data_IF_690479828045
#
_entry.id   IF_690479828045
#
_cell.length_a   1.000
_cell.length_b   1.000
_cell.length_c   1.000
_cell.angle_alpha   90.00
_cell.angle_beta   90.00
_cell.angle_gamma   90.00
#
_symmetry.space_group_name_H-M   'P 1'
#
loop_
_entity.id
_entity.type
_entity.pdbx_description
1 polymer ?
#
# COMPACT_ATOMS: atom_id res chain seq x y z
N UNK A 1 -31.59 -6.76 -16.43
CA UNK A 1 -31.20 -6.88 -15.03
C UNK A 1 -31.74 -6.17 -14.42
N UNK A 2 -32.21 -5.58 -13.42
CA UNK A 2 -31.90 -4.01 -12.50
C UNK A 2 -31.26 -4.23 -11.74
N UNK A 3 -29.47 -3.87 -11.98
CA UNK A 3 -28.63 -3.44 -10.86
C UNK A 3 -29.17 -3.04 -9.77
N UNK A 4 -29.29 -3.25 -8.55
CA UNK A 4 -29.60 -2.48 -7.42
C UNK A 4 -28.37 -1.64 -6.93
N UNK A 5 -28.35 -0.29 -7.33
CA UNK A 5 -27.38 0.06 -6.91
C UNK A 5 -27.68 1.01 -5.33
N UNK A 6 -26.76 0.61 -4.60
CA UNK A 6 -27.15 0.55 -2.76
C UNK A 6 -25.48 1.33 -3.21
N UNK A 7 -26.25 3.00 -2.31
CA UNK A 7 -25.06 3.30 -2.28
C UNK A 7 -24.58 3.42 -0.66
N UNK A 8 -23.46 2.95 0.01
CA UNK A 8 -23.14 2.85 1.35
C UNK A 8 -22.13 3.95 1.58
N UNK A 9 -22.68 5.09 2.16
CA UNK A 9 -22.32 6.05 3.03
C UNK A 9 -21.55 5.51 4.04
N UNK A 10 -20.47 6.10 4.66
CA UNK A 10 -19.80 6.05 5.86
C UNK A 10 -19.12 7.93 6.19
N UNK A 11 -20.25 8.63 7.19
CA UNK A 11 -19.39 9.90 7.81
C UNK A 11 -19.00 10.01 8.42
N UNK A 12 -18.09 10.70 8.48
CA UNK A 12 -16.75 10.31 9.63
C UNK A 12 -16.98 11.78 10.29
N UNK A 13 -17.04 11.61 11.87
CA UNK A 13 -17.10 12.72 12.78
C UNK A 13 -16.25 12.85 13.01
N UNK A 14 -15.43 14.14 13.14
CA UNK A 14 -14.58 14.78 13.81
C UNK A 14 -14.53 14.25 15.35
N UNK A 15 -13.53 12.78 15.57
CA UNK A 15 -13.70 12.22 16.82
C UNK A 15 -12.80 13.35 17.90
N UNK A 16 -12.92 13.82 18.23
CA UNK A 16 -12.28 14.69 19.75
C UNK A 16 -11.73 13.62 20.59
N UNK A 17 -10.57 13.25 20.89
CA UNK A 17 -9.22 12.81 21.21
C UNK A 17 -10.48 12.17 22.97
N UNK A 18 -10.39 11.09 23.39
CA UNK A 18 -10.46 10.63 24.94
C UNK A 18 -9.93 9.62 24.88
N UNK A 19 -8.84 9.35 25.52
CA UNK A 19 -7.89 8.29 26.16
C UNK A 19 -8.16 6.99 26.62
N UNK A 20 -7.65 6.44 26.39
CA UNK A 20 -7.21 4.72 26.89
C UNK A 20 -8.76 4.04 27.33
N UNK A 21 -8.52 2.65 26.74
CA UNK A 21 -7.91 2.13 27.13
C UNK A 21 -7.89 0.38 26.49
N UNK A 22 -6.79 -0.15 25.77
CA UNK A 22 -6.14 -1.76 25.66
C UNK A 22 -7.19 -2.82 25.07
N UNK A 23 -7.61 -3.59 23.83
CA UNK A 23 -7.97 -4.39 24.29
C UNK A 23 -6.86 -5.54 22.65
N UNK A 24 -5.84 -5.83 23.17
CA UNK A 24 -5.23 -6.70 22.87
C UNK A 24 -5.77 -8.17 22.30
N UNK A 25 -5.97 -8.43 21.27
CA UNK A 25 -6.34 -9.85 20.84
C UNK A 25 -6.34 -9.92 19.27
N UNK A 26 -4.87 -10.35 18.59
CA UNK A 26 -4.87 -11.47 17.43
C UNK A 26 -4.04 -11.73 17.05
N UNK A 27 -2.91 -12.69 17.25
CA UNK A 27 -1.85 -13.93 16.99
C UNK A 27 -0.43 -13.01 17.19
N UNK A 28 0.21 -13.55 17.59
CA UNK A 28 1.92 -13.86 17.78
C UNK A 28 2.33 -14.71 17.48
N UNK A 29 2.77 -14.77 15.54
CA UNK A 29 3.58 -15.49 15.53
C UNK A 29 5.11 -14.52 15.51
N UNK A 30 6.24 -15.08 15.98
CA UNK A 30 7.42 -14.43 16.23
C UNK A 30 8.07 -14.24 15.06
N UNK A 31 8.82 -13.56 14.61
CA UNK A 31 9.84 -12.98 13.41
C UNK A 31 11.04 -14.12 13.85
N UNK A 32 11.23 -14.96 12.84
CA UNK A 32 13.14 -15.52 12.50
C UNK A 32 13.36 -14.67 12.39
N UNK A 33 14.37 -14.01 13.22
CA UNK A 33 15.36 -13.32 13.12
C UNK A 33 16.05 -12.73 11.71
N UNK A 34 16.29 -11.30 11.12
CA UNK A 34 16.92 -10.61 10.20
C UNK A 34 18.49 -11.59 10.51
N UNK A 35 18.51 -12.46 9.39
CA UNK A 35 19.75 -13.28 8.91
C UNK A 35 19.48 -13.57 7.22
N UNK A 36 21.08 -13.38 6.77
CA UNK A 36 21.26 -13.35 5.31
C UNK A 36 21.39 -14.56 4.51
N UNK A 37 20.64 -14.52 3.32
CA UNK A 37 20.95 -15.19 2.03
C UNK A 37 20.93 -16.73 2.22
N UNK A 38 20.01 -17.02 1.89
CA UNK A 38 19.69 -18.45 1.08
C UNK A 38 19.35 -18.81 0.01
N UNK A 39 20.01 -19.60 -0.92
CA UNK A 39 19.66 -20.00 -2.31
C UNK A 39 18.54 -21.79 -2.49
N UNK A 40 17.95 -21.93 -2.94
CA UNK A 40 17.17 -22.98 -3.52
C UNK A 40 16.74 -23.00 -4.72
N UNK A 41 16.83 -24.21 -5.66
CA UNK A 41 16.78 -24.70 -6.68
C UNK A 41 14.78 -25.62 -6.61
N UNK A 42 14.47 -25.18 -7.18
CA UNK A 42 12.85 -25.70 -8.25
C UNK A 42 13.22 -27.01 -8.93
N UNK A 43 12.80 -28.17 -8.86
CA UNK A 43 11.99 -29.19 -9.66
C UNK A 43 10.24 -29.01 -9.86
N UNK A 44 10.21 -29.16 -11.04
CA UNK A 44 8.73 -28.62 -11.28
C UNK A 44 7.92 -29.75 -11.43
N UNK A 45 6.34 -28.87 -11.39
CA UNK A 45 4.99 -29.21 -12.04
C UNK A 45 4.03 -28.31 -12.02
N UNK A 46 3.11 -27.55 -13.40
CA UNK A 46 1.94 -27.33 -13.71
C UNK A 46 2.08 -25.68 -13.04
N UNK A 47 1.20 -24.87 -14.11
CA UNK A 47 1.19 -23.78 -14.45
C UNK A 47 0.76 -22.66 -13.47
N UNK A 48 2.01 -22.03 -12.75
CA UNK A 48 2.22 -21.35 -12.04
C UNK A 48 3.50 -20.29 -12.55
N UNK A 49 3.87 -19.42 -13.07
CA UNK A 49 4.96 -18.79 -13.48
C UNK A 49 5.44 -18.07 -11.46
N UNK A 50 6.69 -18.69 -11.09
CA UNK A 50 7.54 -18.77 -10.18
C UNK A 50 8.37 -17.67 -10.46
N UNK A 51 8.22 -16.17 -10.11
CA UNK A 51 9.47 -15.27 -10.55
C UNK A 51 10.31 -14.90 -9.25
N UNK A 52 11.69 -16.50 -9.34
CA UNK A 52 12.36 -16.57 -8.81
C UNK A 52 13.38 -16.21 -8.71
N UNK A 53 13.93 -14.47 -8.40
CA UNK A 53 15.21 -13.98 -8.86
C UNK A 53 15.49 -12.53 -8.00
N UNK A 54 15.87 -12.67 -6.84
CA UNK A 54 16.46 -11.73 -5.88
C UNK A 54 17.87 -11.76 -6.57
N UNK A 55 18.05 -10.10 -6.92
CA UNK A 55 19.21 -9.48 -6.82
C UNK A 55 19.81 -8.55 -5.92
N UNK A 56 21.06 -8.97 -5.64
CA UNK A 56 21.75 -8.35 -4.29
C UNK A 56 21.57 -6.81 -4.70
N UNK A 57 21.63 -6.03 -3.75
CA UNK A 57 21.60 -4.65 -3.63
C UNK A 57 22.69 -4.22 -4.34
N UNK A 58 23.08 -2.93 -5.25
CA UNK A 58 23.99 -2.83 -5.61
C UNK A 58 24.68 -1.44 -4.59
N UNK A 59 25.54 -1.91 -4.09
CA UNK A 59 26.51 -0.75 -2.84
C UNK A 59 27.04 -0.35 -4.00
N UNK A 60 27.84 1.74 -3.56
CA UNK A 60 28.70 2.26 -4.33
C UNK A 60 30.05 1.73 -3.54
N UNK A 61 30.67 2.47 -4.66
CA UNK A 61 32.49 2.10 -4.55
C UNK A 61 32.78 2.25 -3.15
N UNK A 62 32.20 2.69 -2.01
CA UNK A 62 32.79 2.53 -0.95
C UNK A 62 32.04 1.96 0.14
N UNK A 63 30.54 1.10 -0.40
CA UNK A 63 29.99 0.39 -0.01
C UNK A 63 28.80 0.72 1.11
N UNK A 64 28.68 1.84 0.81
CA UNK A 64 27.49 2.58 1.27
C UNK A 64 26.61 2.80 0.40
N UNK A 65 25.21 2.36 1.00
CA UNK A 65 24.11 2.33 0.60
C UNK A 65 22.97 4.07 0.86
N UNK A 66 22.75 4.86 0.10
CA UNK A 66 22.07 5.34 0.89
C UNK A 66 20.64 5.71 1.29
N UNK A 67 20.71 6.00 2.69
CA UNK A 67 19.35 5.18 3.42
C UNK A 67 18.44 6.72 3.47
N UNK A 68 17.39 6.66 3.22
CA UNK A 68 16.31 7.22 3.53
C UNK A 68 16.28 7.99 5.15
N UNK A 69 17.08 9.23 5.73
CA UNK A 69 17.04 9.43 7.07
C UNK A 69 16.26 9.95 7.94
N UNK A 70 15.15 10.80 7.06
CA UNK A 70 14.16 11.52 6.98
C UNK A 70 13.90 10.81 8.67
N UNK A 71 13.77 11.90 10.06
CA UNK A 71 12.82 11.85 10.86
C UNK A 71 11.19 12.74 11.12
N UNK A 72 10.25 12.51 10.34
CA UNK A 72 9.48 13.50 10.50
C UNK A 72 8.59 13.20 11.85
N UNK A 73 8.74 14.85 12.00
CA UNK A 73 8.78 15.30 13.67
C UNK A 73 7.62 16.19 13.34
N UNK A 74 6.71 16.12 12.78
CA UNK A 74 5.57 16.81 12.76
C UNK A 74 4.77 17.30 14.17
N UNK A 75 4.66 18.56 14.46
CA UNK A 75 3.96 18.99 15.70
C UNK A 75 3.06 19.85 14.95
N UNK A 76 1.54 19.31 15.79
CA UNK A 76 0.19 19.81 15.11
C UNK A 76 0.25 21.63 15.95
N UNK A 77 -0.10 22.15 14.93
CA UNK A 77 -0.56 23.54 15.67
C UNK A 77 -1.56 23.25 16.65
N UNK A 78 -1.47 24.99 17.45
CA UNK A 78 -2.75 25.33 17.99
C UNK A 78 -4.11 24.97 18.01
N UNK A 79 -4.13 25.57 16.42
CA UNK A 79 -5.70 25.83 15.63
C UNK A 79 -5.40 25.20 14.40
N UNK A 80 -5.32 23.94 14.42
CA UNK A 80 -5.20 23.40 13.03
C UNK A 80 -6.41 23.38 11.97
N UNK A 81 -6.16 23.32 10.95
CA UNK A 81 -7.00 23.60 9.79
C UNK A 81 -7.27 22.13 9.05
N UNK A 82 -7.90 22.31 8.17
CA UNK A 82 -8.75 20.62 7.54
C UNK A 82 -9.57 20.58 6.37
N UNK A 83 -9.13 20.19 5.38
CA UNK A 83 -9.82 19.93 4.29
C UNK A 83 -10.73 18.77 4.18
N UNK A 84 -11.73 18.70 3.92
CA UNK A 84 -12.34 17.30 3.53
C UNK A 84 -12.17 16.78 1.98
N UNK A 85 -11.66 15.43 1.89
CA UNK A 85 -11.43 14.51 0.91
C UNK A 85 -12.41 13.60 0.81
N UNK A 86 -13.12 13.18 -0.53
CA UNK A 86 -14.16 12.20 -0.99
C UNK A 86 -13.71 11.63 -1.85
N UNK A 87 -13.41 9.66 -1.48
CA UNK A 87 -13.20 8.79 -2.03
C UNK A 87 -14.26 8.50 -2.86
N UNK A 88 -15.00 8.06 -3.52
CA UNK A 88 -16.20 7.66 -4.78
C UNK A 88 -15.59 6.45 -5.50
N UNK A 89 -15.94 5.35 -5.52
CA UNK A 89 -15.72 4.01 -6.19
C UNK A 89 -16.63 2.72 -6.30
N UNK A 90 -16.48 2.29 -7.35
CA UNK A 90 -16.94 1.14 -7.18
C UNK A 90 -16.52 0.02 -6.93
N UNK A 91 -17.22 -0.53 -6.44
CA UNK A 91 -16.62 -1.89 -5.56
C UNK A 91 -16.03 -3.12 -6.50
N UNK A 92 -15.24 -3.94 -6.01
CA UNK A 92 -14.24 -4.69 -7.12
C UNK A 92 -15.67 -6.01 -7.91
N UNK A 93 -16.52 -6.18 -7.00
CA UNK A 93 -17.47 -7.28 -7.94
C UNK A 93 -18.79 -6.24 -8.74
N UNK A 94 -18.32 -4.84 -8.59
CA UNK A 94 -19.55 -4.02 -9.08
C UNK A 94 -20.60 -4.28 -9.19
N UNK A 95 -21.05 -4.70 -7.70
CA UNK A 95 -22.19 -4.51 -7.07
C UNK A 95 -22.49 -3.15 -6.26
N UNK A 96 -21.49 -2.51 -5.60
CA UNK A 96 -21.82 -1.44 -4.74
C UNK A 96 -21.20 -0.43 -5.23
N UNK A 97 -21.67 0.98 -4.94
CA UNK A 97 -20.92 2.23 -5.24
C UNK A 97 -20.36 2.79 -3.54
N UNK A 98 -18.82 2.73 -3.35
CA UNK A 98 -18.93 3.04 -1.87
C UNK A 98 -18.31 4.90 -2.32
N UNK A 99 -18.97 5.24 -0.95
CA UNK A 99 -18.10 6.65 -0.52
C UNK A 99 -17.50 6.93 1.12
N UNK A 100 -16.28 7.45 1.07
CA UNK A 100 -15.50 7.68 2.22
C UNK A 100 -15.23 9.14 1.83
N UNK A 101 -15.38 9.83 3.01
CA UNK A 101 -15.23 11.12 3.24
C UNK A 101 -14.30 11.80 4.68
N UNK A 102 -13.34 11.94 4.60
CA UNK A 102 -11.89 11.80 5.58
C UNK A 102 -11.53 13.69 5.21
N UNK A 103 -11.33 13.94 6.76
CA UNK A 103 -11.20 15.62 7.01
C UNK A 103 -9.55 15.21 7.23
N UNK A 104 -9.05 15.84 6.36
CA UNK A 104 -7.64 15.56 6.39
C UNK A 104 -6.86 17.18 6.87
N UNK A 105 -5.82 16.97 7.64
CA UNK A 105 -5.20 18.35 7.92
C UNK A 105 -4.36 19.11 7.02
N UNK A 106 -4.56 19.98 6.97
CA UNK A 106 -3.88 21.08 6.13
C UNK A 106 -2.30 21.44 5.82
N UNK A 107 -2.38 21.63 7.62
CA UNK A 107 -0.85 21.82 8.10
C UNK A 107 0.06 20.67 8.01
N UNK A 108 -0.59 19.24 8.11
CA UNK A 108 0.11 18.25 8.38
C UNK A 108 0.70 17.56 6.90
N UNK A 109 -0.06 18.01 5.69
CA UNK A 109 0.15 17.86 4.38
C UNK A 109 1.48 19.04 3.61
N UNK A 110 1.19 20.29 4.60
CA UNK A 110 2.08 21.46 4.36
C UNK A 110 3.70 20.78 4.43
N UNK A 111 3.08 19.94 5.65
CA UNK A 111 4.85 19.92 6.42
C UNK A 111 4.90 18.68 5.52
N UNK A 112 4.77 17.73 5.37
CA UNK A 112 4.98 16.51 4.50
C UNK A 112 5.43 16.53 2.80
N UNK A 113 4.66 17.78 2.54
CA UNK A 113 4.88 18.10 1.34
C UNK A 113 6.72 18.75 1.07
N UNK A 114 6.81 19.50 2.14
CA UNK A 114 7.93 20.75 2.34
C UNK A 114 9.15 19.94 2.73
N UNK A 115 9.22 18.70 2.77
CA UNK A 115 10.06 17.44 3.33
C UNK A 115 10.95 16.98 1.87
N UNK A 116 12.10 17.01 2.12
CA UNK A 116 13.47 16.85 0.81
C UNK A 116 13.05 15.32 0.57
N UNK A 117 12.65 15.23 -0.69
CA UNK A 117 12.91 13.83 -1.41
C UNK A 117 13.98 13.21 -1.64
N UNK A 118 14.43 11.75 -1.48
CA UNK A 118 15.54 11.20 -1.85
C UNK A 118 15.35 9.90 -2.96
N UNK A 119 15.23 10.91 -3.93
CA UNK A 119 14.38 10.21 -5.63
C UNK A 119 15.35 8.41 -5.92
N UNK A 120 16.82 8.91 -5.34
CA UNK A 120 17.82 7.70 -5.42
C UNK A 120 17.34 6.65 -4.13
N UNK A 121 16.46 6.81 -3.64
CA UNK A 121 16.67 6.03 -2.30
C UNK A 121 14.88 5.66 -1.79
N UNK A 122 15.04 3.96 -2.30
CA UNK A 122 13.26 3.58 -2.09
C UNK A 122 13.35 3.02 -1.08
N UNK A 123 13.55 3.43 0.51
CA UNK A 123 13.27 2.82 1.40
C UNK A 123 11.73 3.21 1.68
N UNK A 124 11.06 2.64 0.81
CA UNK A 124 9.21 3.27 0.70
C UNK A 124 9.07 2.62 2.41
N UNK A 125 9.54 1.36 2.91
CA UNK A 125 9.28 0.95 4.45
C UNK A 125 8.96 2.22 5.43
N UNK A 126 9.75 3.29 5.01
CA UNK A 126 9.71 4.34 5.85
C UNK A 126 8.64 5.35 5.83
N UNK A 127 7.66 5.34 4.55
CA UNK A 127 7.03 5.99 4.35
C UNK A 127 5.66 5.35 5.29
N UNK A 128 5.49 3.70 4.89
CA UNK A 128 4.37 3.18 5.50
C UNK A 128 4.33 2.84 7.07
N UNK A 129 5.96 3.01 7.42
CA UNK A 129 6.06 3.10 9.21
C UNK A 129 6.02 4.43 10.02
N UNK A 130 5.34 5.76 9.23
CA UNK A 130 5.73 6.57 9.81
C UNK A 130 4.26 7.08 10.83
N UNK A 131 4.60 7.09 11.76
CA UNK A 131 4.04 7.64 12.95
C UNK A 131 3.06 7.94 12.68
N UNK A 132 3.13 9.72 12.36
CA UNK A 132 2.33 10.44 12.45
C UNK A 132 0.82 10.28 11.17
N UNK A 133 1.20 9.61 10.29
CA UNK A 133 0.25 8.74 9.00
C UNK A 133 0.06 7.68 9.20
N UNK A 134 0.03 6.80 10.88
CA UNK A 134 -0.28 5.71 10.97
C UNK A 134 -1.84 5.91 11.05
N UNK A 135 -2.57 6.75 11.99
CA UNK A 135 -4.12 6.75 12.51
C UNK A 135 -4.63 7.46 11.66
N UNK A 136 -4.22 7.97 10.45
CA UNK A 136 -5.44 8.39 9.60
C UNK A 136 -5.40 7.49 8.08
N UNK A 137 -3.98 6.68 8.32
CA UNK A 137 -4.12 5.44 7.21
C UNK A 137 -5.35 3.95 8.21
N UNK A 138 -5.19 4.04 9.15
CA UNK A 138 -5.31 2.73 10.00
C UNK A 138 -7.29 3.31 9.89
N UNK A 139 -7.83 4.36 10.02
CA UNK A 139 -8.90 5.22 10.06
C UNK A 139 -9.57 4.74 9.24
N UNK A 140 -8.97 4.89 7.68
CA UNK A 140 -9.40 4.51 6.13
C UNK A 140 -9.58 3.27 6.26
N UNK A 141 -8.71 1.79 6.65
CA UNK A 141 -8.71 1.14 6.50
C UNK A 141 -9.88 0.27 7.59
N UNK A 142 -9.94 0.86 8.41
CA UNK A 142 -11.24 0.39 9.40
C UNK A 142 -12.40 1.01 8.53
N UNK A 143 -12.48 1.98 8.25
CA UNK A 143 -13.68 2.22 7.36
C UNK A 143 -14.04 1.49 5.78
N UNK A 144 -12.92 1.47 5.27
CA UNK A 144 -13.07 0.13 4.06
C UNK A 144 -13.15 -1.48 4.48
N UNK A 145 -12.70 -1.72 5.69
CA UNK A 145 -13.21 -2.91 6.34
C UNK A 145 -15.02 -2.94 7.01
N UNK A 146 -15.31 -2.13 7.06
CA UNK A 146 -16.79 -2.24 7.49
C UNK A 146 -17.56 -2.18 6.59
N UNK A 147 -17.34 -1.40 5.86
CA UNK A 147 -17.95 -1.55 4.28
C UNK A 147 -18.01 -3.28 3.60
N UNK A 148 -16.64 -3.57 3.69
CA UNK A 148 -16.28 -5.12 3.56
C UNK A 148 -17.64 -6.05 4.42
N UNK A 149 -17.48 -5.91 5.44
CA UNK A 149 -18.64 -6.25 6.43
C UNK A 149 -20.02 -6.23 6.22
N UNK A 150 -20.40 -4.97 5.97
CA UNK A 150 -21.62 -4.70 5.53
C UNK A 150 -22.31 -5.18 4.25
N UNK A 151 -20.70 -5.35 3.32
CA UNK A 151 -21.14 -6.42 1.96
C UNK A 151 -21.03 -7.68 2.24
N UNK A 152 -20.92 -8.56 3.57
CA UNK A 152 -20.27 -9.81 3.64
C UNK A 152 -18.94 -10.76 2.92
N UNK A 153 -18.64 -9.63 2.71
CA UNK A 153 -17.09 -9.90 2.19
C UNK A 153 -16.22 -10.54 3.39
N UNK A 154 -15.06 -11.86 3.05
CA UNK A 154 -14.25 -12.09 3.14
C UNK A 154 -13.02 -12.23 3.85
N UNK A 155 -12.09 -12.22 4.08
CA UNK A 155 -10.31 -11.66 3.84
C UNK A 155 -10.42 -11.40 2.79
N UNK A 156 -10.23 -12.59 1.43
CA UNK A 156 -9.92 -12.19 0.21
C UNK A 156 -10.39 -10.90 -0.78
N UNK A 157 -11.56 -10.97 -0.47
CA UNK A 157 -12.51 -10.39 -1.02
C UNK A 157 -12.17 -8.77 -0.49
N UNK A 158 -11.91 -8.92 1.14
CA UNK A 158 -11.33 -7.40 1.41
C UNK A 158 -9.95 -6.94 0.80
N UNK A 159 -9.07 -7.92 0.74
CA UNK A 159 -7.81 -7.43 0.11
C UNK A 159 -8.00 -6.53 -1.29
N UNK A 160 -8.79 -7.21 -1.91
CA UNK A 160 -9.43 -7.05 -3.49
C UNK A 160 -9.94 -5.79 -2.89
N UNK A 161 -10.97 -5.50 -2.65
CA UNK A 161 -11.53 -4.19 -2.53
C UNK A 161 -10.63 -3.38 -1.93
N UNK A 162 -9.79 -3.71 -0.83
CA UNK A 162 -8.64 -2.15 -0.61
C UNK A 162 -7.55 -2.11 -1.72
N UNK A 163 -7.34 -2.86 -2.63
CA UNK A 163 -6.64 -3.03 -3.83
C UNK A 163 -7.52 -1.72 -4.63
N UNK A 164 -8.65 -2.48 -5.28
CA UNK A 164 -9.65 -1.60 -5.87
C UNK A 164 -9.78 0.03 -5.48
N UNK A 165 -10.10 0.05 -4.13
CA UNK A 165 -9.86 1.42 -3.56
C UNK A 165 -8.62 2.46 -3.88
N UNK A 166 -7.72 1.98 -4.13
CA UNK A 166 -6.28 2.32 -4.48
C UNK A 166 -6.52 2.76 -5.73
N UNK A 167 -6.33 1.73 -6.77
CA UNK A 167 -6.53 1.69 -8.49
C UNK A 167 -7.61 2.53 -8.68
N UNK A 168 -8.53 3.08 -7.80
CA UNK A 168 -9.60 4.28 -8.15
C UNK A 168 -9.25 5.73 -8.00
N UNK A 169 -8.06 6.14 -7.13
CA UNK A 169 -7.60 6.86 -7.08
C UNK A 169 -6.50 6.95 -8.62
N UNK A 170 -6.23 8.67 -8.93
CA UNK A 170 -5.94 8.76 -10.24
C UNK A 170 -4.67 8.89 -10.51
N UNK A 171 -4.25 7.97 -11.53
CA UNK A 171 -3.18 8.28 -11.88
C UNK A 171 -2.43 9.05 -12.35
N UNK A 172 -1.37 9.98 -11.74
CA UNK A 172 -0.96 11.49 -12.18
C UNK A 172 0.58 10.79 -11.78
N UNK A 173 1.71 11.02 -12.70
CA UNK A 173 3.11 10.96 -12.88
C UNK A 173 3.23 12.18 -11.82
N UNK A 174 4.77 12.27 -11.00
CA UNK A 174 5.35 13.02 -10.51
C UNK A 174 6.05 14.73 -10.49
N UNK A 175 5.91 14.78 -12.60
CA UNK A 175 6.46 15.57 -13.09
C UNK A 175 4.75 16.80 -13.32
N UNK A 176 3.99 15.59 -13.34
CA UNK A 176 2.66 16.44 -13.45
C UNK A 176 1.93 17.10 -12.29
N UNK A 177 2.21 15.97 -11.20
CA UNK A 177 1.57 16.00 -9.82
C UNK A 177 2.30 17.40 -9.22
N UNK A 178 3.63 17.10 -8.78
CA UNK A 178 4.45 17.92 -7.86
C UNK A 178 5.19 18.52 -8.52
N UNK A 179 6.04 18.65 -10.12
CA UNK A 179 6.97 19.13 -10.86
C UNK A 179 8.17 18.73 -10.81
N UNK A 180 8.47 18.18 -9.72
CA UNK A 180 9.37 17.12 -9.79
C UNK A 180 9.26 15.81 -10.69
N UNK A 181 10.91 14.90 -11.21
CA UNK A 181 10.70 14.06 -11.87
C UNK A 181 10.64 12.29 -10.86
N UNK A 182 10.73 12.29 -9.28
CA UNK A 182 10.60 11.76 -8.21
C UNK A 182 10.37 11.90 -7.00
N UNK A 183 9.08 12.23 -6.59
CA UNK A 183 8.76 12.43 -5.55
C UNK A 183 7.90 11.72 -4.50
N UNK A 184 8.33 10.66 -3.95
CA UNK A 184 7.22 9.91 -3.08
C UNK A 184 6.48 10.18 -2.13
N UNK A 185 5.50 9.78 -2.24
CA UNK A 185 4.27 10.46 -1.86
C UNK A 185 4.12 9.53 -0.09
N UNK A 186 3.87 10.30 0.89
CA UNK A 186 3.49 9.41 2.53
C UNK A 186 2.10 9.57 2.16
N UNK A 187 1.23 8.16 2.86
CA UNK A 187 -0.05 7.99 2.48
C UNK A 187 -1.24 9.01 2.51
N UNK A 188 -0.55 10.13 3.59
CA UNK A 188 -1.59 11.28 3.87
C UNK A 188 -1.58 12.09 2.44
N UNK A 189 -0.44 12.40 1.68
CA UNK A 189 0.25 13.13 0.14
C UNK A 189 -1.13 12.87 -0.73
N UNK A 190 -0.63 11.22 -0.63
CA UNK A 190 -1.83 10.63 -1.80
C UNK A 190 -2.69 10.92 -1.55
N UNK A 191 -3.37 10.43 -0.62
CA UNK A 191 -4.89 11.04 0.19
C UNK A 191 -5.48 12.25 -0.14
N UNK A 192 -4.64 13.15 0.56
CA UNK A 192 -4.74 14.83 0.01
C UNK A 192 -4.81 15.34 -1.52
N UNK A 193 -4.17 14.45 -2.63
CA UNK A 193 -4.08 15.38 -3.74
C UNK A 193 -5.12 14.29 -3.89
N UNK A 194 -5.59 13.20 -4.08
CA UNK A 194 -6.23 12.55 -4.69
C UNK A 194 -5.68 11.83 -5.83
N UNK A 195 -4.54 11.99 -5.77
CA UNK A 195 -3.39 11.01 -7.21
C UNK A 195 -2.57 11.22 -6.55
N UNK A 196 -1.71 10.21 -7.19
CA UNK A 196 -0.30 9.55 -7.51
C UNK A 196 0.03 8.95 -8.57
N UNK A 197 1.37 8.21 -8.53
CA UNK A 197 1.93 7.33 -9.46
C UNK A 197 2.16 6.08 -9.36
N UNK A 198 3.01 5.10 -9.27
CA UNK A 198 3.30 3.51 -9.40
C UNK A 198 3.62 3.57 -7.37
N UNK A 199 4.74 4.08 -6.72
CA UNK A 199 5.10 4.01 -5.79
C UNK A 199 4.07 4.90 -4.93
N UNK A 200 3.65 5.53 -4.98
CA UNK A 200 2.47 6.62 -3.95
C UNK A 200 1.73 5.27 -3.77
N UNK A 201 0.95 4.75 -4.93
CA UNK A 201 -0.41 3.40 -4.46
C UNK A 201 0.26 2.38 -4.16
N UNK A 202 1.29 2.15 -4.61
CA UNK A 202 2.42 0.95 -4.17
C UNK A 202 2.26 1.18 -2.28
N UNK A 203 2.86 2.28 -1.84
CA UNK A 203 2.62 3.23 -0.64
C UNK A 203 1.56 3.10 0.36
N UNK A 204 0.53 3.57 -0.35
CA UNK A 204 -0.62 3.77 0.42
C UNK A 204 -1.29 2.18 0.23
N UNK A 205 -1.34 1.51 -0.72
CA UNK A 205 -1.99 -0.22 -0.30
C UNK A 205 -0.96 -1.06 0.73
N UNK A 206 0.09 -0.79 0.39
CA UNK A 206 0.84 -1.28 1.86
C UNK A 206 0.56 -1.07 3.35
N UNK A 207 0.52 0.26 3.50
CA UNK A 207 0.04 0.86 4.52
C UNK A 207 -1.26 0.54 4.90
N UNK A 208 -2.16 0.31 4.13
CA UNK A 208 -4.07 -0.36 4.39
C UNK A 208 -3.85 -1.55 4.59
N UNK A 209 -3.16 -2.35 3.61
CA UNK A 209 -2.84 -4.13 4.42
C UNK A 209 -2.06 -3.97 5.57
N UNK A 210 -1.23 -3.42 5.68
CA UNK A 210 -0.49 -3.58 7.51
C UNK A 210 -1.31 -3.11 8.36
N UNK A 211 -2.51 -2.21 7.95
CA UNK A 211 -3.56 -2.19 8.95
C UNK A 211 -4.48 -2.98 9.37
N UNK A 212 -4.57 -3.77 8.20
CA UNK A 212 -5.68 -4.83 7.90
C UNK A 212 -5.32 -5.84 8.19
N UNK A 213 -3.71 -6.08 8.93
CA UNK A 213 -3.16 -7.57 9.20
C UNK A 213 -2.28 -8.40 8.10
N UNK A 214 -2.73 -7.63 6.92
CA UNK A 214 -1.98 -8.70 5.83
C UNK A 214 -0.76 -8.39 5.62
N UNK A 215 0.09 -9.37 5.95
CA UNK A 215 1.34 -9.25 5.62
C UNK A 215 2.01 -9.30 4.25
N UNK A 216 2.85 -8.23 3.82
CA UNK A 216 2.79 -7.88 1.84
C UNK A 216 4.47 -7.55 2.24
N UNK A 217 4.91 -7.13 0.84
CA UNK A 217 5.92 -6.97 0.39
C UNK A 217 5.90 -5.68 -0.61
N UNK A 218 7.18 -5.21 -1.09
CA UNK A 218 7.45 -4.23 -2.20
C UNK A 218 7.47 -5.16 -3.25
N UNK A 219 7.69 -4.91 -4.29
CA UNK A 219 7.99 -5.42 -5.57
C UNK A 219 8.53 -4.76 -6.59
N UNK A 220 9.44 -4.22 -6.87
CA UNK A 220 10.33 -3.30 -7.54
C UNK A 220 10.92 -3.91 -8.84
N UNK A 221 10.34 -3.63 -10.24
CA UNK A 221 10.38 -3.90 -11.48
C UNK A 221 11.44 -2.89 -12.32
N UNK A 222 11.46 -2.63 -13.77
CA UNK A 222 12.27 -2.26 -13.93
C UNK A 222 11.27 -0.69 -13.85
N UNK A 223 11.47 0.40 -13.80
CA UNK A 223 10.89 1.84 -13.70
C UNK A 223 9.36 1.46 -13.24
N UNK A 224 9.28 0.54 -12.15
CA UNK A 224 7.73 -0.23 -11.64
C UNK A 224 7.89 -0.41 -10.46
N UNK A 225 6.89 0.11 -9.81
CA UNK A 225 6.89 -0.89 -7.76
C UNK A 225 5.07 -0.95 -7.84
N UNK A 226 5.10 -2.45 -7.18
CA UNK A 226 3.78 -2.79 -6.88
C UNK A 226 4.47 -3.36 -5.86
N UNK A 227 3.24 -3.92 -5.32
CA UNK A 227 2.95 -4.69 -3.76
C UNK A 227 2.62 -6.53 -4.38
N UNK A 228 3.58 -7.18 -3.61
CA UNK A 228 3.07 -8.66 -3.01
C UNK A 228 2.49 -8.86 -1.75
N UNK A 229 0.94 -9.53 -2.10
CA UNK A 229 0.29 -9.91 -0.65
C UNK A 229 0.65 -11.38 -0.48
N UNK A 230 0.65 -11.70 0.87
CA UNK A 230 0.77 -12.73 1.18
C UNK A 230 -0.50 -13.86 0.97
N UNK A 231 -0.34 -14.99 0.58
CA UNK A 231 -1.16 -16.10 0.37
C UNK A 231 -0.89 -17.46 0.60
N UNK A 232 -1.84 -17.79 0.61
CA UNK A 232 -1.89 -19.74 0.31
C UNK A 232 -0.99 -20.22 -0.70
N UNK A 233 -0.25 -21.11 -0.16
CA UNK A 233 0.68 -21.81 -1.37
C UNK A 233 -0.30 -22.01 -2.78
N UNK A 234 -1.65 -22.74 -2.72
CA UNK A 234 -2.50 -22.91 -3.72
C UNK A 234 -3.59 -21.57 -4.84
N UNK A 235 -2.95 -20.42 -4.07
CA UNK A 235 -3.67 -19.34 -4.61
C UNK A 235 -3.27 -19.31 -5.92
N UNK A 236 -4.09 -18.90 -7.41
CA UNK A 236 -3.90 -18.76 -8.45
C UNK A 236 -3.57 -17.43 -8.78
N UNK A 237 -2.28 -17.40 -9.36
CA UNK A 237 -1.55 -16.01 -9.78
C UNK A 237 -0.36 -16.02 -10.43
N UNK A 238 0.58 -14.21 -10.57
CA UNK A 238 2.10 -14.42 -10.58
C UNK A 238 2.01 -14.53 -8.83
N UNK A 239 3.05 -14.52 -8.42
CA UNK A 239 3.78 -15.17 -7.32
C UNK A 239 4.93 -14.75 -6.79
N UNK A 240 5.33 -14.08 -6.34
CA UNK A 240 7.00 -13.90 -5.83
C UNK A 240 6.93 -14.66 -3.96
N UNK A 241 8.03 -15.29 -3.82
CA UNK A 241 8.68 -16.65 -2.80
C UNK A 241 9.46 -14.69 -2.32
N UNK A 242 9.38 -14.75 -1.15
CA UNK A 242 9.91 -14.19 -0.19
C UNK A 242 9.57 -14.96 0.99
N UNK A 243 11.12 -15.02 2.09
CA UNK A 243 10.87 -15.39 3.59
C UNK A 243 10.43 -16.63 4.00
N UNK A 244 9.80 -17.78 2.93
CA UNK A 244 9.35 -18.82 2.75
C UNK A 244 8.09 -18.68 2.67
N UNK A 245 7.43 -17.76 2.12
CA UNK A 245 5.83 -17.07 2.26
C UNK A 245 5.53 -16.64 0.34
N UNK A 246 4.43 -17.54 -0.60
CA UNK A 246 4.13 -16.86 -1.12
C UNK A 246 3.18 -15.29 -1.29
N UNK A 247 3.62 -14.87 -1.87
CA UNK A 247 3.04 -13.21 -2.71
C UNK A 247 2.37 -12.99 -3.48
N UNK A 248 1.42 -13.11 -3.84
CA UNK A 248 0.19 -12.60 -5.31
C UNK A 248 0.99 -11.20 -5.52
N UNK A 249 1.17 -11.24 -6.88
CA UNK A 249 1.45 -9.66 -7.26
C UNK A 249 0.67 -8.81 -7.47
N UNK A 250 -0.46 -7.30 -6.77
CA UNK A 250 -1.01 -6.66 -6.68
C UNK A 250 -0.10 -5.28 -7.81
N UNK A 251 -1.20 -5.17 -9.03
CA UNK A 251 -0.89 -4.38 -9.82
C UNK A 251 -1.59 -2.64 -9.23
N UNK A 252 -0.83 -1.75 -8.98
CA UNK A 252 -1.77 -0.68 -8.49
C UNK A 252 -2.41 0.52 -9.06
N UNK A 253 -1.43 0.84 -9.86
CA UNK A 253 -1.46 1.95 -10.73
C UNK A 253 -2.78 2.30 -11.78
N UNK A 254 -3.61 1.17 -11.84
CA UNK A 254 -4.82 1.28 -12.76
C UNK A 254 -5.76 0.13 -12.16
N UNK A 255 -7.46 1.10 -12.22
CA UNK A 255 -8.44 0.18 -12.48
C UNK A 255 -8.45 -0.99 -12.57
N UNK A 256 -9.27 -2.18 -12.06
CA UNK A 256 -9.30 -3.68 -12.98
C UNK A 256 -8.64 -4.58 -13.10
N UNK A 257 -7.24 -4.32 -12.20
CA UNK A 257 -6.33 -5.64 -12.27
C UNK A 257 -6.46 -6.43 -11.38
N UNK A 258 -6.68 -7.80 -11.71
CA UNK A 258 -7.09 -9.00 -10.65
C UNK A 258 -5.81 -9.19 -10.21
N UNK A 259 -5.90 -9.45 -8.77
CA UNK A 259 -4.43 -10.16 -7.74
C UNK A 259 -4.21 -11.24 -8.82
N UNK A 260 -3.06 -10.73 -8.81
CA UNK A 260 -2.29 -12.46 -9.31
C UNK A 260 -1.87 -12.29 -10.79
N UNK A 261 -2.17 -10.91 -11.43
CA UNK A 261 -2.03 -10.66 -12.46
C UNK A 261 -0.86 -9.64 -12.96
N UNK A 262 -0.50 -9.91 -13.60
CA UNK A 262 1.39 -9.37 -14.22
C UNK A 262 1.06 -8.80 -15.42
N UNK A 263 1.38 -7.38 -15.27
CA UNK A 263 1.52 -7.21 -16.76
C UNK A 263 2.23 -7.03 -17.74
N UNK A 264 2.18 -7.50 -18.93
CA UNK A 264 2.88 -8.26 -19.99
C UNK A 264 4.83 -7.54 -20.34
N UNK A 265 4.41 -6.58 -19.63
CA UNK A 265 5.69 -6.03 -20.31
C UNK A 265 6.98 -5.85 -18.89
N UNK A 266 6.36 -6.56 -17.89
CA UNK A 266 7.50 -7.25 -16.88
C UNK A 266 7.85 -9.01 -16.85
N UNK A 267 6.58 -9.50 -18.03
CA UNK A 267 6.80 -10.71 -18.16
C UNK A 267 8.66 -11.12 -18.43
N UNK A 268 9.02 -12.34 -17.52
CA UNK A 268 10.56 -12.13 -17.44
C UNK A 268 11.90 -11.34 -17.23
N UNK A 269 10.92 -10.07 -16.67
CA UNK A 269 11.60 -9.39 -16.21
C UNK A 269 11.89 -9.40 -14.61
N UNK A 270 13.37 -9.04 -14.08
CA UNK A 270 14.02 -9.25 -12.78
C UNK A 270 13.03 -7.93 -11.44
N UNK A 271 12.45 -8.53 -10.99
CA UNK A 271 11.87 -8.41 -9.20
C UNK A 271 13.13 -7.98 -8.27
N UNK A 272 13.31 -6.91 -7.71
CA UNK A 272 13.82 -6.85 -6.30
C UNK A 272 12.28 -7.02 -5.26
N UNK A 273 13.20 -7.53 -4.40
CA UNK A 273 11.58 -7.73 -3.29
C UNK A 273 12.07 -7.08 -1.65
N UNK A 274 11.51 -6.29 -1.20
CA UNK A 274 11.94 -5.95 0.18
C UNK A 274 10.59 -6.21 1.07
N UNK A 275 10.64 -5.82 2.28
CA UNK A 275 9.93 -5.67 3.44
C UNK A 275 9.00 -4.24 3.65
N UNK A 276 7.65 -4.35 3.87
CA UNK A 276 6.91 -3.33 4.02
C UNK A 276 7.05 -2.69 5.46
N UNK A 277 7.18 -3.87 6.47
CA UNK A 277 7.44 -3.32 7.59
C UNK A 277 8.30 -3.92 8.42
#
# INVERSE_FOLDING_TARGET
MKKLLITICVAVGVYFAFSNTIDEFLYPEKRPGLNTYDTYTTTTQQTTTAVTQQTPIVTDEDGYEPRDDRKPDYVQPADPTWSKRTFNWTSYDKRYTFEISMNIQDDMYEYYHSLLRYSYVKDYHNYVSDDNNHKLVKQLADEIKSLCDQCGYGESETIRETANFVQSIEYVDDMTSTGYTDFPKYPLETLYDQCGDCEDSSILLGALLKELGYGCIFIELPEHVAIGVKATDDAPGTYYDYNGSHYLYIETTNSGWDIGTLPDDFNEEKAKIYDVW
#
